data_IF_044796393836
#
_entry.id   IF_044796393836
#
_cell.length_a   1.000
_cell.length_b   1.000
_cell.length_c   1.000
_cell.angle_alpha   90.00
_cell.angle_beta   90.00
_cell.angle_gamma   90.00
#
_symmetry.space_group_name_H-M   'P 1'
#
loop_
_entity.id
_entity.type
_entity.pdbx_description
1 polymer ?
#
# COMPACT_ATOMS: atom_id res chain seq x y z
N UNK A 1 12.70 3.18 -8.87
CA UNK A 1 12.23 3.82 -8.22
C UNK A 1 12.31 2.94 -6.51
N UNK A 2 12.29 3.83 -5.48
CA UNK A 2 12.42 3.77 -3.99
C UNK A 2 11.37 3.70 -3.30
N UNK A 3 11.91 3.40 -2.01
CA UNK A 3 10.48 3.57 -0.86
C UNK A 3 10.12 4.96 -0.87
N UNK A 4 11.62 6.09 -0.40
CA UNK A 4 11.19 7.59 -0.56
C UNK A 4 10.77 7.89 -1.95
N UNK A 5 10.92 7.20 -3.02
CA UNK A 5 10.16 8.23 -4.04
C UNK A 5 8.78 7.87 -3.48
N UNK A 6 8.56 6.52 -3.35
CA UNK A 6 6.91 5.93 -3.48
C UNK A 6 5.94 7.19 -2.52
N UNK A 7 6.59 7.40 -0.79
CA UNK A 7 6.27 8.34 0.13
C UNK A 7 6.40 9.38 -0.43
N UNK A 8 7.21 9.96 -0.95
CA UNK A 8 7.06 11.45 -2.14
C UNK A 8 5.82 11.73 -2.81
N UNK A 9 5.57 10.73 -3.49
CA UNK A 9 4.49 10.57 -4.52
C UNK A 9 3.01 10.51 -3.68
N UNK A 10 3.15 10.13 -2.70
CA UNK A 10 1.94 9.69 -1.49
C UNK A 10 1.59 11.00 -1.12
N UNK A 11 2.44 11.96 -0.36
CA UNK A 11 2.82 13.19 -0.40
C UNK A 11 2.50 14.18 -1.51
N UNK A 12 2.28 13.90 -2.38
CA UNK A 12 1.88 14.79 -3.58
C UNK A 12 0.50 14.60 -3.75
N UNK A 13 0.17 13.55 -3.70
CA UNK A 13 -1.54 12.91 -3.79
C UNK A 13 -1.86 13.60 -3.05
N UNK A 14 -1.98 13.94 -1.76
CA UNK A 14 -2.09 14.81 -0.70
C UNK A 14 -3.47 14.32 -0.07
N UNK A 15 -4.02 13.85 -0.64
CA UNK A 15 -5.14 12.79 -0.15
C UNK A 15 -5.74 11.31 -0.56
N UNK A 16 -5.16 10.45 0.47
CA UNK A 16 -5.04 9.35 0.65
C UNK A 16 -6.62 8.45 1.06
N UNK A 17 -6.77 6.88 0.32
CA UNK A 17 -8.29 6.58 0.31
C UNK A 17 -7.49 5.46 1.82
N UNK A 18 -7.93 5.48 3.01
CA UNK A 18 -7.35 4.49 4.00
C UNK A 18 -8.66 4.16 4.48
N UNK A 19 -8.31 2.25 4.21
CA UNK A 19 -9.19 1.16 4.53
C UNK A 19 -8.68 0.85 5.88
N UNK A 20 -9.88 0.43 6.62
CA UNK A 20 -9.61 -0.09 8.32
C UNK A 20 -11.20 -1.61 8.18
N UNK A 21 -10.87 -2.40 9.22
CA UNK A 21 -12.16 -2.99 9.48
C UNK A 21 -12.64 -2.69 10.54
N UNK A 22 -13.99 -2.63 11.09
CA UNK A 22 -14.78 -2.49 12.34
C UNK A 22 -14.67 -3.46 13.24
N UNK A 23 -15.42 -3.51 14.35
CA UNK A 23 -15.25 -4.66 15.29
C UNK A 23 -16.15 -5.42 14.91
N UNK A 24 -17.33 -5.43 13.86
CA UNK A 24 -18.19 -7.05 13.02
C UNK A 24 -17.12 -7.52 11.86
N UNK A 25 -15.58 -6.92 11.54
CA UNK A 25 -15.00 -7.07 10.34
C UNK A 25 -15.26 -6.57 9.06
N UNK A 26 -16.56 -5.68 9.16
CA UNK A 26 -16.32 -5.01 8.06
C UNK A 26 -15.73 -3.65 7.34
N UNK A 27 -15.28 -3.90 5.80
CA UNK A 27 -14.26 -3.20 6.02
C UNK A 27 -14.74 -1.50 5.82
N UNK A 28 -14.13 -0.67 6.30
CA UNK A 28 -14.18 0.77 6.11
C UNK A 28 -13.59 1.70 5.33
N UNK A 29 -13.80 2.80 4.49
CA UNK A 29 -13.39 3.56 3.55
C UNK A 29 -13.56 5.24 4.30
N UNK A 30 -12.17 5.98 4.24
CA UNK A 30 -12.21 7.00 4.09
C UNK A 30 -11.54 7.71 3.27
N UNK A 31 -11.16 9.85 3.17
CA UNK A 31 -10.21 10.23 2.82
C UNK A 31 -9.10 10.76 3.76
N UNK A 32 -8.35 10.61 3.86
CA UNK A 32 -7.18 11.52 5.22
C UNK A 32 -6.23 12.06 4.13
N UNK A 33 -6.04 12.81 4.87
CA UNK A 33 -4.91 14.20 3.92
C UNK A 33 -4.12 14.83 5.17
N UNK A 34 -4.78 14.72 6.55
CA UNK A 34 -3.82 15.01 7.67
C UNK A 34 -2.65 14.17 8.18
N UNK A 35 -2.01 14.19 7.10
CA UNK A 35 -0.85 13.12 7.41
C UNK A 35 0.38 14.24 7.04
N UNK A 36 1.57 13.59 7.97
CA UNK A 36 3.08 13.88 7.96
C UNK A 36 4.00 12.42 7.59
N UNK A 37 4.49 12.95 6.79
CA UNK A 37 5.79 11.87 6.18
C UNK A 37 7.13 12.14 6.47
N UNK A 38 7.70 11.28 7.77
CA UNK A 38 8.96 10.85 7.71
C UNK A 38 10.20 9.67 6.63
N UNK A 39 10.93 9.57 6.84
CA UNK A 39 11.63 8.57 5.68
C UNK A 39 11.40 7.68 5.95
N UNK A 40 10.97 6.89 7.51
CA UNK A 40 11.02 5.48 7.68
C UNK A 40 9.61 5.26 8.97
N UNK A 41 8.38 6.63 8.47
CA UNK A 41 7.22 6.60 9.11
C UNK A 41 6.28 7.56 8.45
N UNK A 42 4.76 7.11 8.96
CA UNK A 42 4.03 8.24 8.44
C UNK A 42 3.28 8.75 9.73
N UNK A 43 2.99 9.50 9.69
CA UNK A 43 2.30 10.43 11.11
C UNK A 43 0.61 10.88 11.24
N UNK A 44 -0.21 10.46 10.88
CA UNK A 44 -1.79 11.16 11.10
C UNK A 44 -2.30 11.33 11.98
N UNK A 45 -3.58 12.48 11.74
CA UNK A 45 -3.52 12.77 13.15
C UNK A 45 -5.81 12.46 12.21
N UNK A 46 -6.26 12.28 13.41
CA UNK A 46 -7.80 12.26 13.82
C UNK A 46 -8.25 12.73 14.94
N UNK A 47 -9.94 12.25 15.04
CA UNK A 47 -10.46 12.84 16.48
C UNK A 47 -11.02 11.12 17.33
N UNK A 48 -10.61 11.44 18.49
CA UNK A 48 -10.73 10.22 19.31
C UNK A 48 -12.28 10.04 19.25
N UNK A 49 -13.57 10.60 19.24
CA UNK A 49 -14.77 10.16 18.82
C UNK A 49 -15.28 9.92 17.79
N UNK A 50 -14.06 9.61 16.52
CA UNK A 50 -14.44 8.97 15.50
C UNK A 50 -14.64 7.45 15.46
N UNK A 51 -15.22 6.67 14.47
CA UNK A 51 -15.20 5.39 14.34
C UNK A 51 -13.92 4.92 14.12
N UNK A 52 -13.20 5.67 12.97
CA UNK A 52 -12.03 5.66 12.61
C UNK A 52 -10.73 5.32 13.54
N UNK A 53 -11.07 6.05 14.73
CA UNK A 53 -10.14 6.24 15.43
C UNK A 53 -10.34 4.67 16.67
N UNK A 54 -11.74 4.56 16.85
CA UNK A 54 -12.03 3.40 17.68
C UNK A 54 -11.58 2.34 16.37
N UNK A 55 -11.44 1.88 15.31
CA UNK A 55 -11.07 1.05 14.65
C UNK A 55 -9.53 0.43 14.71
N UNK A 56 -9.09 1.83 14.96
CA UNK A 56 -7.11 1.88 14.64
C UNK A 56 -6.68 1.18 16.21
N UNK A 57 -7.53 1.72 17.29
CA UNK A 57 -7.05 1.27 18.39
C UNK A 57 -7.42 -0.30 18.47
N UNK A 58 -9.03 -0.43 18.41
CA UNK A 58 -9.17 -2.17 18.55
C UNK A 58 -8.10 -3.22 17.51
N UNK A 59 -7.88 -2.75 16.23
CA UNK A 59 -7.45 -3.83 15.05
C UNK A 59 -6.03 -2.64 14.55
N UNK A 60 -5.80 -1.60 14.32
CA UNK A 60 -5.16 -1.42 13.79
C UNK A 60 -4.41 -1.36 12.34
N UNK A 61 -5.12 -2.73 11.89
CA UNK A 61 -4.44 -2.63 10.49
C UNK A 61 -5.39 -1.49 9.69
N UNK A 62 -4.28 -1.06 8.71
CA UNK A 62 -4.98 -0.08 7.88
C UNK A 62 -4.55 -0.75 6.44
N UNK A 63 -4.86 -0.27 5.16
CA UNK A 63 -4.88 -0.30 3.53
C UNK A 63 -4.60 1.13 3.04
N UNK A 64 -3.88 1.62 2.90
CA UNK A 64 -3.74 3.24 2.27
C UNK A 64 -3.68 3.11 0.84
N UNK A 65 -4.56 3.47 -0.29
CA UNK A 65 -3.97 3.63 -1.72
C UNK A 65 -3.68 5.59 -1.94
N UNK A 66 -2.58 5.93 -2.87
CA UNK A 66 -2.56 7.02 -3.37
C UNK A 66 -2.45 6.24 -4.91
N UNK A 67 -3.56 7.22 -5.94
CA UNK A 67 -3.25 7.20 -7.45
C UNK A 67 -2.98 8.34 -7.62
N UNK A 68 -1.84 8.24 -8.42
CA UNK A 68 -1.40 9.73 -9.05
C UNK A 68 -2.32 9.61 -10.58
N UNK A 69 -1.79 10.95 -11.52
CA UNK A 69 -2.45 11.44 -12.58
C UNK A 69 -2.10 10.42 -13.51
N UNK A 70 -0.68 10.19 -13.33
CA UNK A 70 -0.05 8.82 -14.52
C UNK A 70 0.07 7.87 -14.59
N UNK A 71 -1.17 7.25 -13.66
CA UNK A 71 -1.82 5.98 -13.60
C UNK A 71 -0.76 5.20 -12.47
N UNK A 72 -0.48 5.54 -11.42
CA UNK A 72 0.84 5.05 -10.98
C UNK A 72 -0.48 4.45 -9.21
N UNK A 73 -0.55 3.57 -9.02
CA UNK A 73 -1.42 3.37 -8.21
C UNK A 73 0.44 2.41 -6.76
N UNK A 74 0.37 3.72 -5.54
CA UNK A 74 0.61 3.37 -4.46
C UNK A 74 0.02 2.65 -3.47
N UNK A 75 0.56 1.00 -3.23
CA UNK A 75 -0.38 0.90 -1.85
C UNK A 75 0.42 0.57 -0.68
N UNK A 76 -0.01 1.21 0.42
CA UNK A 76 0.38 0.41 1.78
C UNK A 76 -0.45 -0.12 2.27
N UNK A 77 0.37 -1.31 3.13
CA UNK A 77 -0.63 -2.38 4.32
C UNK A 77 0.16 -2.77 5.28
N UNK A 78 -0.33 -2.47 6.34
CA UNK A 78 0.70 -1.69 7.86
C UNK A 78 -0.49 -1.94 8.74
N UNK A 79 0.17 -1.33 10.21
CA UNK A 79 -0.57 -1.35 11.30
C UNK A 79 -0.22 0.17 11.63
N UNK A 80 -1.42 0.62 12.43
CA UNK A 80 -0.80 2.13 12.90
C UNK A 80 -1.52 1.92 14.02
N UNK A 81 -0.93 2.83 14.57
CA UNK A 81 -0.56 2.44 17.00
C UNK A 81 -0.43 3.90 17.01
N UNK A 82 -1.30 3.96 18.17
CA UNK A 82 -1.18 5.55 18.52
C UNK A 82 0.15 5.82 19.11
N UNK A 83 0.61 7.00 19.14
CA UNK A 83 1.95 7.38 19.44
C UNK A 83 1.97 7.61 20.87
N UNK A 84 3.10 7.56 21.20
CA UNK A 84 3.55 8.10 23.15
C UNK A 84 2.89 9.39 23.54
N UNK A 85 2.09 9.14 24.63
CA UNK A 85 1.09 10.48 25.19
C UNK A 85 2.72 11.64 25.47
N UNK A 86 3.21 11.11 25.26
CA UNK A 86 4.45 12.75 25.10
C UNK A 86 4.88 13.21 24.23
N UNK A 87 4.29 12.28 22.71
CA UNK A 87 4.95 12.73 21.85
C UNK A 87 3.81 13.53 20.56
N UNK A 88 2.73 13.36 21.71
CA UNK A 88 1.31 13.73 20.84
C UNK A 88 1.18 14.97 20.14
N UNK A 89 1.81 16.14 21.59
CA UNK A 89 1.23 17.44 21.08
C UNK A 89 2.65 17.67 19.36
N UNK A 90 3.72 17.15 19.65
CA UNK A 90 4.54 17.25 19.04
C UNK A 90 4.37 17.08 17.25
N UNK A 91 3.69 15.88 17.11
CA UNK A 91 3.17 16.13 16.07
C UNK A 91 2.15 16.08 15.60
N UNK A 92 1.31 16.42 16.60
CA UNK A 92 0.13 17.42 16.33
C UNK A 92 0.41 18.96 15.69
N UNK A 93 1.49 19.50 16.56
CA UNK A 93 1.72 20.54 15.80
C UNK A 93 2.53 20.69 14.37
N UNK A 94 3.26 19.48 14.38
CA UNK A 94 3.91 19.52 12.93
C UNK A 94 2.89 19.18 11.69
N UNK A 95 1.54 18.26 11.92
CA UNK A 95 0.71 18.14 10.89
C UNK A 95 -0.30 19.59 11.13
N UNK A 96 -0.66 20.11 12.00
CA UNK A 96 -1.17 21.44 11.80
C UNK A 96 -0.72 22.32 11.07
N UNK A 97 0.71 22.53 11.31
CA UNK A 97 1.76 23.52 10.76
C UNK A 97 1.71 23.26 8.91
N UNK A 98 1.70 22.13 8.50
CA UNK A 98 1.94 22.08 7.06
C UNK A 98 0.18 21.61 6.42
N UNK A 99 -0.40 21.30 7.21
CA UNK A 99 -1.91 21.06 6.82
C UNK A 99 -2.70 22.62 7.43
N UNK A 100 -2.55 23.61 6.98
CA UNK A 100 -3.16 24.93 7.88
C UNK A 100 -4.78 25.10 7.60
N UNK A 101 -5.46 24.27 6.94
CA UNK A 101 -6.89 24.30 7.04
C UNK A 101 -7.62 23.71 7.94
N UNK A 102 -6.89 22.77 8.89
CA UNK A 102 -7.06 22.16 9.90
C UNK A 102 -7.80 22.94 10.99
N UNK A 103 -6.95 24.35 11.31
CA UNK A 103 -7.30 25.11 11.86
C UNK A 103 -8.55 25.45 12.00
N UNK A 104 -8.70 25.79 10.40
CA UNK A 104 -10.20 26.02 10.19
C UNK A 104 -11.42 24.88 10.85
N UNK A 105 -11.20 23.50 11.15
CA UNK A 105 -11.62 22.80 11.26
C UNK A 105 -11.86 22.30 12.93
N UNK A 106 -10.81 22.63 13.62
CA UNK A 106 -10.33 22.61 15.08
C UNK A 106 -9.83 23.86 15.19
N UNK A 107 -10.36 24.97 15.40
CA UNK A 107 -9.77 26.30 15.81
C UNK A 107 -9.57 26.34 17.28
N UNK A 108 -8.04 26.60 18.04
CA UNK A 108 -7.67 26.74 18.96
C UNK A 108 -7.53 25.71 19.66
N UNK A 109 -8.00 25.96 20.89
CA UNK A 109 -8.07 24.21 22.14
C UNK A 109 -8.36 22.93 21.37
N UNK A 110 -9.95 23.38 20.63
CA UNK A 110 -10.64 22.05 20.41
C UNK A 110 -9.95 20.71 19.99
N UNK A 111 -8.63 21.48 18.69
CA UNK A 111 -7.49 20.09 18.28
C UNK A 111 -7.08 19.13 19.20
N UNK A 112 -7.22 19.70 20.55
CA UNK A 112 -6.68 18.48 21.70
C UNK A 112 -7.75 17.31 21.87
N UNK A 113 -8.97 17.24 20.68
CA UNK A 113 -9.75 16.04 20.84
C UNK A 113 -9.48 15.05 19.75
N UNK A 114 -7.88 15.74 19.21
CA UNK A 114 -7.35 15.13 18.32
C UNK A 114 -6.23 13.12 19.09
N UNK A 115 -5.95 12.62 18.29
CA UNK A 115 -4.91 11.77 18.58
C UNK A 115 -4.47 11.30 16.95
N UNK A 116 -2.87 11.39 17.40
CA UNK A 116 -1.71 10.72 16.24
C UNK A 116 -1.32 9.60 16.44
N UNK A 117 -1.91 8.82 15.36
CA UNK A 117 -1.16 7.45 15.12
C UNK A 117 0.23 7.53 13.68
N UNK A 118 1.00 6.52 14.23
CA UNK A 118 2.13 6.29 13.51
C UNK A 118 1.95 4.59 12.81
N UNK A 119 2.27 4.63 11.27
CA UNK A 119 2.56 3.75 10.99
C UNK A 119 4.41 3.58 10.33
N UNK A 120 5.23 2.99 10.73
CA UNK A 120 6.51 2.64 11.00
C UNK A 120 6.78 0.87 10.24
N UNK A 121 5.87 0.34 9.97
CA UNK A 121 6.18 -0.76 9.91
C UNK A 121 4.96 -1.19 8.55
N UNK A 122 5.88 -1.16 7.60
CA UNK A 122 4.34 -1.73 6.42
C UNK A 122 5.00 -2.31 4.87
N UNK A 123 4.08 -2.92 3.94
CA UNK A 123 4.51 -3.34 3.12
C UNK A 123 4.08 -2.20 2.15
N UNK A 124 4.79 -1.66 1.27
CA UNK A 124 4.77 -0.70 -0.24
C UNK A 124 4.72 -0.83 -1.33
N UNK A 125 3.47 -0.96 -2.30
CA UNK A 125 3.50 -1.67 -3.50
C UNK A 125 3.55 -0.79 -4.13
N UNK A 126 4.38 -0.38 -5.10
CA UNK A 126 4.55 0.54 -6.38
C UNK A 126 3.91 -0.45 -7.84
N UNK A 127 2.58 0.27 -7.92
CA UNK A 127 2.22 -0.51 -9.78
C UNK A 127 1.55 0.29 -10.44
N UNK A 128 2.61 0.58 -12.05
CA UNK A 128 2.26 1.47 -12.84
C UNK A 128 1.92 1.08 -13.85
N UNK A 129 0.49 1.33 -13.88
CA UNK A 129 -0.01 1.00 -15.38
C UNK A 129 0.02 1.91 -16.63
N UNK A 130 0.59 2.97 -16.60
CA UNK A 130 1.19 4.45 -17.40
C UNK A 130 2.39 3.66 -18.24
N UNK A 131 2.83 2.83 -18.03
CA UNK A 131 4.09 1.98 -18.81
C UNK A 131 3.42 0.66 -19.53
N UNK A 132 4.25 0.55 -20.50
CA UNK A 132 4.52 -1.07 -21.50
C UNK A 132 5.99 -1.57 -21.46
N UNK A 133 6.04 -2.83 -21.11
CA UNK A 133 5.21 -3.25 -20.12
C UNK A 133 4.72 -2.48 -18.87
N UNK A 134 3.81 -2.92 -18.01
CA UNK A 134 3.12 -2.71 -16.72
C UNK A 134 4.54 -2.51 -15.98
N UNK A 135 4.27 -1.92 -14.56
CA UNK A 135 6.09 -2.25 -13.78
C UNK A 135 5.05 -2.40 -12.30
N UNK A 136 6.08 -3.07 -11.57
CA UNK A 136 5.28 -3.52 -10.41
C UNK A 136 6.64 -3.54 -9.40
N UNK A 137 6.70 -2.88 -8.11
CA UNK A 137 7.89 -3.48 -7.31
C UNK A 137 7.13 -2.79 -6.07
N UNK A 138 7.85 -4.34 -4.94
CA UNK A 138 7.64 -3.82 -3.43
C UNK A 138 8.54 -3.42 -2.70
N UNK A 139 8.34 -2.73 -1.69
CA UNK A 139 9.27 -2.03 -0.95
C UNK A 139 9.03 -2.23 0.67
N UNK A 140 9.46 -2.33 1.62
CA UNK A 140 9.67 -1.94 3.11
C UNK A 140 10.16 -1.12 3.74
N UNK A 141 8.50 -0.52 4.76
CA UNK A 141 8.65 0.76 5.83
C UNK A 141 8.74 -0.14 6.81
N UNK A 142 10.39 0.40 7.73
CA UNK A 142 10.50 -0.64 8.97
C UNK A 142 11.03 -2.08 8.51
N UNK A 143 10.75 -3.13 9.97
CA UNK A 143 11.21 -4.41 9.37
C UNK A 143 9.92 -5.34 9.61
N UNK A 144 9.13 -5.44 8.08
CA UNK A 144 8.43 -6.42 7.82
C UNK A 144 8.97 -7.15 6.70
N UNK A 145 8.36 -8.85 7.08
CA UNK A 145 8.66 -9.69 5.62
C UNK A 145 7.23 -9.62 4.64
N UNK A 146 7.89 -9.55 3.90
CA UNK A 146 7.15 -9.48 2.11
C UNK A 146 6.44 -10.55 2.06
N UNK A 147 5.08 -10.96 1.91
CA UNK A 147 4.84 -12.55 1.25
C UNK A 147 4.80 -12.56 -0.07
N UNK A 148 5.67 -13.48 -0.60
CA UNK A 148 5.88 -13.72 -2.13
C UNK A 148 4.07 -14.01 -2.62
N UNK A 149 3.79 -13.19 -3.53
CA UNK A 149 2.21 -13.02 -4.81
C UNK A 149 2.90 -13.24 -6.30
N UNK A 150 1.73 -13.63 -6.77
CA UNK A 150 1.66 -13.59 -8.01
C UNK A 150 1.90 -15.70 -8.28
N UNK A 151 2.19 -14.94 -10.08
CA UNK A 151 2.16 -16.93 -10.35
C UNK A 151 3.56 -17.13 -10.76
N UNK A 152 4.10 -18.66 -10.71
CA UNK A 152 5.48 -19.21 -10.65
C UNK A 152 5.71 -20.11 -11.50
N UNK A 153 6.51 -20.58 -12.47
CA UNK A 153 6.77 -21.93 -13.17
C UNK A 153 7.30 -23.03 -12.48
N UNK A 154 6.74 -24.33 -12.25
CA UNK A 154 7.34 -25.42 -11.42
C UNK A 154 8.06 -26.15 -12.20
N UNK A 155 9.16 -27.34 -12.22
CA UNK A 155 10.16 -27.86 -12.57
C UNK A 155 8.95 -28.96 -13.42
N UNK A 156 7.90 -29.17 -13.05
CA UNK A 156 7.23 -30.08 -14.15
C UNK A 156 7.01 -28.98 -15.26
N UNK A 157 7.58 -28.33 -15.81
CA UNK A 157 7.02 -27.33 -16.84
C UNK A 157 7.43 -28.18 -18.06
N UNK A 158 6.89 -28.38 -18.94
CA UNK A 158 7.09 -29.27 -20.71
C UNK A 158 7.63 -28.06 -21.87
N UNK A 159 7.57 -26.58 -21.50
CA UNK A 159 8.26 -25.80 -22.18
C UNK A 159 7.11 -26.08 -23.22
N UNK A 160 5.57 -26.07 -23.33
CA UNK A 160 4.95 -25.93 -24.40
C UNK A 160 4.72 -24.38 -25.00
N UNK A 161 4.83 -23.51 -24.20
CA UNK A 161 4.82 -22.17 -24.65
C UNK A 161 3.46 -21.87 -24.71
N UNK A 162 2.75 -22.56 -24.24
CA UNK A 162 1.14 -21.67 -24.18
C UNK A 162 0.93 -20.54 -23.11
N UNK A 163 1.35 -20.65 -22.22
CA UNK A 163 1.46 -19.51 -20.95
C UNK A 163 1.93 -18.42 -21.60
N UNK A 164 2.89 -18.30 -22.55
CA UNK A 164 3.85 -17.44 -22.89
C UNK A 164 2.90 -16.57 -24.05
N UNK A 165 2.59 -17.27 -25.09
CA UNK A 165 1.49 -17.06 -25.84
C UNK A 165 0.23 -16.04 -25.80
N UNK A 166 -0.21 -16.68 -24.47
CA UNK A 166 -1.06 -16.20 -23.58
C UNK A 166 -1.26 -14.99 -22.95
N UNK A 167 -0.05 -14.50 -22.48
CA UNK A 167 0.16 -13.39 -21.48
C UNK A 167 0.60 -12.33 -22.15
N UNK A 168 -0.61 -11.35 -21.32
CA UNK A 168 -1.07 -10.01 -22.00
C UNK A 168 0.04 -9.10 -21.95
N UNK A 169 0.95 -9.06 -20.55
CA UNK A 169 2.37 -8.48 -21.06
C UNK A 169 3.16 -8.73 -21.25
N UNK A 170 3.14 -9.88 -21.85
CA UNK A 170 4.07 -11.20 -22.63
C UNK A 170 6.01 -10.86 -21.46
N UNK A 171 5.19 -11.22 -20.60
CA UNK A 171 6.66 -11.07 -19.14
C UNK A 171 6.73 -12.27 -18.93
N UNK A 172 6.78 -13.58 -19.91
CA UNK A 172 6.90 -14.43 -19.70
C UNK A 172 7.99 -14.91 -20.68
N UNK A 173 9.12 -15.19 -20.29
CA UNK A 173 10.87 -15.87 -20.81
C UNK A 173 10.92 -17.27 -20.80
N UNK A 174 11.82 -18.04 -21.79
CA UNK A 174 11.87 -19.16 -22.16
C UNK A 174 12.84 -19.41 -21.39
N UNK A 175 12.87 -20.80 -20.98
CA UNK A 175 13.80 -21.41 -19.62
C UNK A 175 13.28 -22.76 -19.92
N UNK A 176 13.98 -23.39 -18.70
CA UNK A 176 13.53 -24.95 -18.77
C UNK A 176 13.71 -24.75 -16.30
N UNK A 177 12.71 -24.82 -16.14
CA UNK A 177 11.12 -24.07 -16.54
C UNK A 177 11.21 -22.48 -16.93
N UNK A 178 10.29 -22.06 -17.97
CA UNK A 178 9.67 -20.99 -18.04
C UNK A 178 10.14 -20.23 -17.08
N UNK A 179 10.05 -19.47 -17.60
CA UNK A 179 10.47 -17.66 -16.18
C UNK A 179 9.42 -16.64 -15.96
N UNK A 180 8.70 -16.34 -14.98
CA UNK A 180 7.63 -15.11 -15.31
C UNK A 180 8.36 -14.06 -14.45
N UNK A 181 8.16 -13.19 -15.34
CA UNK A 181 8.70 -11.40 -14.97
C UNK A 181 8.14 -10.70 -13.71
N UNK A 182 8.06 -10.48 -12.75
CA UNK A 182 7.28 -10.52 -11.81
C UNK A 182 7.07 -8.49 -12.07
N UNK A 183 8.18 -8.28 -12.39
CA UNK A 183 7.74 -6.88 -12.35
C UNK A 183 7.06 -6.21 -13.47
N UNK A 184 6.54 -7.05 -14.16
CA UNK A 184 5.71 -6.86 -15.44
C UNK A 184 4.50 -7.94 -15.34
N UNK A 185 4.12 -8.59 -14.10
CA UNK A 185 3.12 -9.28 -14.14
C UNK A 185 1.93 -8.67 -13.65
N UNK A 186 0.66 -8.89 -14.15
CA UNK A 186 -0.12 -8.54 -13.54
C UNK A 186 -1.20 -9.25 -12.96
N UNK A 187 -0.71 -10.55 -12.08
CA UNK A 187 -1.14 -11.19 -11.51
C UNK A 187 -2.73 -12.10 -12.25
N UNK A 188 -3.11 -11.93 -13.47
CA UNK A 188 -4.27 -12.20 -14.08
C UNK A 188 -4.29 -13.87 -13.97
N UNK A 189 -3.60 -14.33 -13.96
CA UNK A 189 -4.08 -16.14 -13.44
C UNK A 189 -4.05 -16.26 -15.13
N UNK A 190 -3.86 -15.87 -16.51
CA UNK A 190 -4.30 -16.55 -17.69
C UNK A 190 -3.28 -17.45 -18.21
N UNK A 191 -1.57 -17.45 -17.70
CA UNK A 191 -0.93 -18.36 -17.41
C UNK A 191 -1.32 -20.06 -16.59
N UNK A 192 -1.96 -19.68 -15.63
CA UNK A 192 -1.92 -20.91 -14.58
C UNK A 192 -3.14 -21.30 -15.51
N UNK A 193 -4.62 -20.78 -15.87
CA UNK A 193 -5.42 -21.04 -16.41
C UNK A 193 -4.98 -21.96 -17.65
N UNK A 194 -4.23 -21.36 -18.76
CA UNK A 194 -3.92 -22.05 -19.90
C UNK A 194 -2.59 -23.19 -19.78
N UNK A 195 -2.09 -23.50 -18.75
CA UNK A 195 -1.09 -24.29 -18.56
C UNK A 195 -1.86 -25.98 -18.55
N UNK A 196 -1.39 -27.09 -19.84
CA UNK A 196 -1.75 -28.25 -19.95
C UNK A 196 -1.64 -29.36 -18.33
N UNK A 197 -0.62 -28.72 -18.26
CA UNK A 197 -0.02 -29.48 -17.14
C UNK A 197 0.03 -29.80 -16.04
N UNK A 198 -0.80 -28.29 -15.58
CA UNK A 198 -0.43 -27.24 -14.09
C UNK A 198 0.25 -27.07 -13.35
N UNK A 199 2.06 -27.07 -14.09
CA UNK A 199 3.06 -26.70 -13.81
C UNK A 199 3.48 -24.99 -13.07
N UNK A 200 1.93 -24.13 -13.62
CA UNK A 200 2.12 -22.89 -13.37
C UNK A 200 1.46 -22.67 -11.78
N UNK A 201 2.22 -22.31 -10.68
CA UNK A 201 1.42 -22.51 -9.00
C UNK A 201 0.97 -20.69 -9.12
N UNK A 202 0.18 -20.59 -8.37
CA UNK A 202 -0.13 -19.18 -7.20
C UNK A 202 0.54 -19.18 -5.82
N UNK A 203 1.39 -18.33 -5.14
CA UNK A 203 1.65 -18.31 -4.67
C UNK A 203 0.79 -16.65 -3.73
#
# INVERSE_FOLDING_TARGET
MDLATCLKKMKLVGVLAFATVDNEGAPQIRNISAIHYEPDALYFFTARGKNFCKELMEDGRVQILAYTKYKEMIRLSGKAYAVAENEQKKWMDIIFEEQPYLANVYPGDTREIGIIFCIDQAEVEYFNLGVNPIFRETYVLGNVSVKEKGYYIAESCIGCGKCMKHCPQKCIEKGTPFVIRQEHCLHCGSCYEKCPVKAVIRK
#
